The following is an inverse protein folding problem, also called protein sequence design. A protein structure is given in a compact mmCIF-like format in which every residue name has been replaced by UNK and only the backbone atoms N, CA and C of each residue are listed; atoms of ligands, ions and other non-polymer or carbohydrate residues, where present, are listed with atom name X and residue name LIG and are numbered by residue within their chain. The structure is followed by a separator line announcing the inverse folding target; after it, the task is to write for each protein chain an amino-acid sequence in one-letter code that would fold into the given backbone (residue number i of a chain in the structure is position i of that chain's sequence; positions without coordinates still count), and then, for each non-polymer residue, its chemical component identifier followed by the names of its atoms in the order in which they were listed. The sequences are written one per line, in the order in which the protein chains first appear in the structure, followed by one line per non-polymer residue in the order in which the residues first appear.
data_IF_719373289258
#
_entry.id   IF_719373289258
#
_cell.length_a   1.000
_cell.length_b   1.000
_cell.length_c   1.000
_cell.angle_alpha   90.00
_cell.angle_beta   90.00
_cell.angle_gamma   90.00
#
_symmetry.space_group_name_H-M   'P 1'
#
loop_
_entity.id
_entity.type
_entity.pdbx_description
1 polymer ?
#
# COMPACT_ATOMS: atom_id res chain seq x y z
N UNK A 1 -16.90 -6.14 -14.70
CA UNK A 1 -16.40 -6.29 -15.18
C UNK A 1 -16.60 -7.89 -15.76
N UNK A 2 -15.87 -8.56 -14.88
CA UNK A 2 -15.40 -10.12 -15.19
C UNK A 2 -17.20 -10.63 -15.78
N UNK A 3 -18.40 -10.28 -15.69
CA UNK A 3 -19.52 -10.77 -15.81
C UNK A 3 -19.37 -10.05 -17.03
N UNK A 4 -19.12 -9.14 -17.45
CA UNK A 4 -19.47 -8.72 -18.67
C UNK A 4 -18.42 -8.50 -19.87
N UNK A 5 -17.07 -9.33 -19.65
CA UNK A 5 -16.25 -10.41 -20.47
C UNK A 5 -16.69 -11.75 -20.62
N UNK A 6 -17.37 -12.34 -19.67
CA UNK A 6 -18.31 -13.73 -19.74
C UNK A 6 -19.12 -13.34 -20.81
N UNK A 7 -20.02 -12.50 -20.43
CA UNK A 7 -21.57 -12.12 -21.71
C UNK A 7 -20.60 -11.63 -22.87
N UNK A 8 -19.08 -11.61 -23.19
CA UNK A 8 -18.68 -11.28 -24.57
C UNK A 8 -18.25 -12.94 -25.26
N UNK A 9 -18.24 -13.84 -24.09
CA UNK A 9 -17.76 -15.11 -24.37
C UNK A 9 -16.07 -14.52 -24.58
N UNK A 10 -15.40 -14.14 -23.68
CA UNK A 10 -13.98 -13.55 -23.34
C UNK A 10 -13.61 -14.43 -22.24
N UNK A 11 -12.55 -15.07 -22.16
CA UNK A 11 -12.17 -15.60 -20.83
C UNK A 11 -11.58 -14.54 -20.35
N UNK A 12 -11.77 -14.84 -18.55
CA UNK A 12 -11.41 -13.79 -17.56
C UNK A 12 -10.61 -14.39 -16.48
N UNK A 13 -9.11 -13.87 -16.01
CA UNK A 13 -8.95 -13.81 -14.73
C UNK A 13 -8.55 -13.39 -14.40
N UNK A 14 -8.69 -12.90 -12.70
CA UNK A 14 -8.37 -12.16 -11.83
C UNK A 14 -6.82 -12.27 -11.64
N UNK A 15 -6.18 -10.81 -11.41
CA UNK A 15 -5.03 -10.71 -10.57
C UNK A 15 -4.91 -10.05 -10.35
N UNK A 16 -3.75 -10.15 -9.41
CA UNK A 16 -2.97 -9.50 -7.91
C UNK A 16 -1.65 -9.25 -8.22
N UNK A 17 -1.03 -8.21 -8.55
CA UNK A 17 0.33 -7.76 -8.25
C UNK A 17 0.77 -7.34 -6.86
N UNK A 18 2.00 -7.79 -6.44
CA UNK A 18 2.33 -7.83 -5.11
C UNK A 18 3.42 -7.78 -5.12
N UNK A 19 4.31 -6.01 -5.00
CA UNK A 19 5.97 -6.66 -4.88
C UNK A 19 6.23 -4.81 -5.99
N UNK A 20 7.77 -4.64 -6.07
CA UNK A 20 8.18 -3.88 -6.62
C UNK A 20 8.03 -3.76 -8.51
N UNK A 21 8.91 -3.14 -8.96
CA UNK A 21 9.09 -3.92 -10.36
C UNK A 21 9.23 -5.07 -10.43
N UNK A 22 8.71 -6.15 -10.97
CA UNK A 22 9.73 -7.65 -11.34
C UNK A 22 11.13 -7.66 -12.03
N UNK A 23 12.16 -7.14 -11.59
CA UNK A 23 13.45 -7.05 -12.36
C UNK A 23 14.29 -8.64 -11.67
N UNK A 24 14.08 -8.95 -10.73
CA UNK A 24 14.78 -10.05 -10.28
C UNK A 24 13.47 -11.08 -9.23
N UNK A 25 13.73 -12.35 -9.13
CA UNK A 25 12.96 -13.24 -9.03
C UNK A 25 12.63 -13.28 -7.64
N UNK A 26 11.58 -13.73 -7.20
CA UNK A 26 11.26 -13.55 -5.40
C UNK A 26 10.93 -12.19 -4.92
N UNK A 27 10.79 -11.38 -6.09
CA UNK A 27 10.78 -10.41 -5.76
C UNK A 27 9.08 -9.55 -5.62
N UNK A 28 8.31 -10.27 -6.51
CA UNK A 28 7.57 -10.09 -6.76
C UNK A 28 6.59 -10.64 -7.08
N UNK A 29 5.04 -11.15 -6.94
CA UNK A 29 4.39 -11.70 -7.48
C UNK A 29 2.94 -11.51 -7.85
N UNK A 30 2.74 -12.23 -9.27
CA UNK A 30 1.39 -12.00 -9.52
C UNK A 30 0.15 -13.25 -9.08
N UNK A 31 -0.69 -12.88 -7.73
CA UNK A 31 -1.40 -13.79 -7.19
C UNK A 31 -2.63 -13.94 -8.69
N UNK A 32 -3.11 -15.28 -8.86
CA UNK A 32 -3.74 -15.29 -9.65
C UNK A 32 -5.27 -15.94 -9.39
N UNK A 33 -6.56 -15.93 -9.59
CA UNK A 33 -8.05 -16.46 -9.30
C UNK A 33 -8.63 -16.61 -10.58
N UNK A 34 -9.35 -17.51 -10.73
CA UNK A 34 -10.57 -18.01 -11.93
C UNK A 34 -10.23 -19.72 -12.31
N UNK A 35 -10.98 -19.78 -13.36
CA UNK A 35 -11.54 -21.03 -13.62
C UNK A 35 -9.80 -21.45 -14.62
N UNK A 36 -9.46 -20.59 -15.17
CA UNK A 36 -8.20 -20.49 -16.43
C UNK A 36 -6.62 -19.93 -15.52
N UNK A 37 -6.87 -19.66 -14.31
CA UNK A 37 -6.21 -19.02 -13.55
C UNK A 37 -4.50 -19.74 -14.19
N UNK A 38 -4.61 -21.02 -13.71
CA UNK A 38 -3.21 -21.80 -13.97
C UNK A 38 -2.57 -21.74 -15.55
N UNK A 39 -3.60 -21.69 -16.75
CA UNK A 39 -2.97 -21.48 -18.18
C UNK A 39 -2.77 -19.96 -17.91
N UNK A 40 -3.24 -18.62 -17.63
CA UNK A 40 -2.70 -17.71 -17.08
C UNK A 40 -0.97 -17.78 -16.80
N UNK A 41 -1.15 -18.51 -15.66
CA UNK A 41 0.24 -18.71 -14.81
C UNK A 41 1.56 -19.06 -15.90
N UNK A 42 1.28 -20.04 -16.44
CA UNK A 42 2.04 -20.94 -17.38
C UNK A 42 2.74 -19.47 -18.47
N UNK A 43 2.26 -18.45 -19.05
CA UNK A 43 2.88 -17.71 -19.61
C UNK A 43 3.97 -17.03 -18.69
N UNK A 44 4.04 -17.01 -17.63
CA UNK A 44 5.17 -16.45 -16.97
C UNK A 44 6.26 -17.23 -15.97
N UNK A 45 6.48 -18.53 -16.53
CA UNK A 45 7.14 -19.28 -16.13
C UNK A 45 8.66 -19.06 -16.47
N UNK A 46 9.14 -18.44 -17.54
CA UNK A 46 10.24 -18.23 -18.02
C UNK A 46 11.17 -16.57 -17.40
N UNK A 47 10.01 -16.35 -16.77
CA UNK A 47 9.98 -14.64 -16.27
C UNK A 47 9.87 -14.54 -14.74
N UNK A 48 11.05 -13.14 -14.16
CA UNK A 48 11.20 -13.11 -13.21
C UNK A 48 10.02 -13.03 -12.32
N UNK A 49 8.89 -12.58 -13.14
CA UNK A 49 7.85 -12.46 -12.19
C UNK A 49 7.03 -13.68 -11.72
N UNK A 50 7.03 -14.32 -10.10
CA UNK A 50 6.45 -14.99 -9.37
C UNK A 50 4.99 -15.18 -9.49
N UNK A 51 4.06 -16.65 -9.75
CA UNK A 51 3.03 -17.05 -10.11
C UNK A 51 2.34 -17.80 -8.78
N UNK A 52 1.33 -16.93 -8.61
CA UNK A 52 0.56 -17.82 -7.41
C UNK A 52 -0.87 -18.16 -7.95
N UNK A 53 -1.30 -19.32 -8.24
CA UNK A 53 -3.20 -19.55 -8.01
C UNK A 53 -3.42 -19.74 -6.79
N UNK A 54 -4.43 -19.27 -6.39
CA UNK A 54 -4.84 -19.16 -4.78
C UNK A 54 -6.74 -19.64 -4.86
N UNK A 55 -7.40 -19.73 -6.03
CA UNK A 55 -8.55 -20.37 -6.13
C UNK A 55 -8.99 -20.04 -7.18
N UNK A 56 -10.52 -20.67 -7.84
CA UNK A 56 -10.96 -20.56 -8.50
C UNK A 56 -12.33 -19.49 -8.81
N UNK A 57 -12.10 -18.75 -7.75
CA UNK A 57 -13.39 -17.50 -7.97
C UNK A 57 -12.94 -16.14 -8.37
N UNK A 58 -13.01 -15.54 -9.06
CA UNK A 58 -13.10 -14.14 -9.58
C UNK A 58 -13.41 -13.24 -8.28
N UNK A 59 -11.90 -12.72 -8.12
CA UNK A 59 -12.31 -11.32 -7.05
C UNK A 59 -10.95 -11.78 -6.07
N UNK A 60 -10.89 -13.06 -5.75
CA UNK A 60 -10.15 -13.67 -4.51
C UNK A 60 -8.58 -13.08 -4.56
N UNK A 61 -7.89 -12.99 -5.82
CA UNK A 61 -6.64 -11.92 -6.05
C UNK A 61 -6.49 -11.07 -5.81
N UNK A 62 -7.68 -10.15 -6.55
CA UNK A 62 -7.80 -8.42 -5.88
C UNK A 62 -7.97 -7.98 -4.68
N UNK A 63 -9.26 -9.17 -4.36
CA UNK A 63 -9.47 -8.97 -2.51
C UNK A 63 -7.90 -9.07 -1.65
N UNK A 64 -6.71 -10.04 -1.75
CA UNK A 64 -5.75 -10.73 -1.43
C UNK A 64 -4.68 -9.07 -1.47
N UNK A 65 -4.27 -8.46 -2.60
CA UNK A 65 -3.96 -7.15 -3.14
C UNK A 65 -4.85 -6.19 -2.09
N UNK A 66 -5.58 -6.21 -2.20
CA UNK A 66 -6.39 -5.00 -1.50
C UNK A 66 -6.33 -4.93 0.51
N UNK A 67 -6.44 -5.93 1.11
CA UNK A 67 -5.62 -6.73 2.03
C UNK A 67 -4.27 -6.19 2.39
N UNK A 68 -2.97 -6.82 1.32
CA UNK A 68 -2.23 -6.36 1.64
C UNK A 68 -1.62 -4.68 1.24
N UNK A 69 -2.18 -4.07 0.68
CA UNK A 69 -2.03 -2.66 0.39
C UNK A 69 -2.57 -2.22 2.16
N UNK A 70 -3.94 -2.59 2.32
CA UNK A 70 -4.44 -1.82 2.99
C UNK A 70 -3.70 -1.86 4.80
N UNK A 71 -2.81 -3.22 4.59
CA UNK A 71 -1.69 -2.89 5.65
C UNK A 71 -0.67 -2.50 5.11
N UNK A 72 -0.23 -2.30 4.23
CA UNK A 72 1.28 -2.03 4.00
C UNK A 72 0.72 -0.08 4.07
N UNK A 73 0.12 0.40 3.05
CA UNK A 73 0.31 1.98 2.95
C UNK A 73 -0.14 2.14 4.24
N UNK A 74 -1.94 1.34 4.51
CA UNK A 74 -2.64 1.91 5.64
C UNK A 74 -2.01 2.10 7.12
N UNK A 75 -0.46 1.28 7.35
CA UNK A 75 0.18 1.38 8.76
C UNK A 75 1.15 2.37 8.15
N UNK A 76 1.42 2.80 6.83
CA UNK A 76 2.16 3.80 6.78
C UNK A 76 1.97 5.63 7.11
N UNK A 77 0.64 5.55 6.49
CA UNK A 77 -0.48 6.67 7.02
C UNK A 77 -0.32 6.82 8.44
N UNK A 78 -0.62 5.85 8.76
CA UNK A 78 -1.10 5.66 10.44
C UNK A 78 0.08 6.27 11.01
N UNK A 79 1.16 5.45 11.06
CA UNK A 79 2.49 6.33 11.52
C UNK A 79 3.14 7.80 11.53
N UNK A 80 3.00 8.07 10.47
CA UNK A 80 2.68 9.57 9.73
C UNK A 80 2.19 10.02 10.67
N UNK A 81 0.29 10.36 10.96
CA UNK A 81 -0.06 10.71 11.68
C UNK A 81 -0.05 10.51 13.00
N UNK A 82 0.54 9.86 13.66
CA UNK A 82 1.35 9.33 15.32
C UNK A 82 2.42 9.90 14.94
N UNK A 83 3.37 10.62 14.33
CA UNK A 83 4.67 11.41 14.40
C UNK A 83 4.41 12.64 14.76
N UNK A 84 3.45 12.60 13.66
CA UNK A 84 2.85 14.36 13.15
C UNK A 84 2.33 15.35 14.22
N UNK A 85 1.37 13.86 15.02
CA UNK A 85 0.86 14.25 16.37
C UNK A 85 1.11 14.72 17.51
N UNK A 86 2.91 13.33 17.62
CA UNK A 86 3.86 13.71 18.86
C UNK A 86 4.46 14.76 18.36
N UNK A 87 4.78 15.39 17.23
CA UNK A 87 5.57 16.71 17.08
C UNK A 87 4.65 17.77 17.63
N UNK A 88 3.44 18.29 17.10
CA UNK A 88 2.43 19.05 17.22
C UNK A 88 2.17 19.22 19.06
N UNK A 89 2.17 17.98 19.54
CA UNK A 89 2.46 18.06 21.02
C UNK A 89 3.77 18.12 22.34
N UNK A 90 4.51 18.15 21.35
CA UNK A 90 5.74 18.10 21.70
C UNK A 90 6.50 17.04 22.32
N UNK A 91 6.03 15.77 22.08
CA UNK A 91 6.35 14.46 22.70
C UNK A 91 7.46 13.59 21.70
N UNK A 92 7.56 13.81 20.42
CA UNK A 92 8.35 13.14 19.36
C UNK A 92 9.45 12.48 19.88
N UNK A 93 10.51 12.94 20.33
CA UNK A 93 11.19 12.86 21.30
C UNK A 93 10.78 11.40 22.43
N UNK A 94 10.17 11.66 22.84
CA UNK A 94 9.69 10.96 23.95
C UNK A 94 8.94 9.55 23.86
N UNK A 95 8.00 9.73 22.53
CA UNK A 95 7.72 8.54 21.85
C UNK A 95 8.82 7.62 21.39
N UNK A 96 9.68 8.21 20.39
CA UNK A 96 10.66 7.58 20.19
C UNK A 96 11.61 6.83 20.41
N UNK A 97 11.97 7.79 21.93
CA UNK A 97 12.70 6.85 23.11
C UNK A 97 12.29 5.38 23.65
N UNK A 98 10.50 5.54 24.09
CA UNK A 98 9.96 4.68 24.39
C UNK A 98 9.70 3.70 23.52
N UNK A 99 9.69 4.20 21.92
CA UNK A 99 9.98 2.94 21.36
C UNK A 99 11.04 2.39 20.67
N UNK A 100 11.75 2.51 21.35
CA UNK A 100 13.17 2.16 21.19
C UNK A 100 13.96 1.50 22.81
N UNK A 101 13.20 1.45 23.39
CA UNK A 101 13.51 0.55 24.84
C UNK A 101 13.42 -0.75 24.42
N UNK A 102 15.09 -1.42 25.02
CA UNK A 102 14.81 -3.21 25.24
C UNK A 102 16.30 -2.88 23.50
N UNK A 103 16.07 -1.95 23.28
CA UNK A 103 17.37 -2.24 22.05
C UNK A 103 16.20 -2.19 20.53
N UNK A 104 14.69 -1.93 20.56
CA UNK A 104 14.37 -1.91 19.37
C UNK A 104 14.61 -0.59 18.69
N UNK A 105 14.39 -1.23 17.39
CA UNK A 105 14.83 0.01 16.02
C UNK A 105 13.69 0.32 15.71
N UNK A 106 12.11 0.13 16.40
CA UNK A 106 11.06 0.57 15.73
C UNK A 106 10.61 1.85 15.26
N UNK A 107 11.74 2.95 16.03
CA UNK A 107 11.37 4.35 15.91
C UNK A 107 12.24 4.60 14.73
N UNK A 108 13.58 4.08 14.71
CA UNK A 108 14.61 4.38 12.91
C UNK A 108 13.34 3.94 12.08
N UNK A 109 13.37 2.31 12.00
CA UNK A 109 12.28 1.91 10.93
C UNK A 109 11.25 2.80 10.92
N UNK A 110 10.20 3.64 12.20
CA UNK A 110 9.06 4.45 11.00
C UNK A 110 9.63 6.04 10.69
N UNK A 111 10.59 6.24 11.40
CA UNK A 111 11.43 7.61 10.55
C UNK A 111 11.75 7.72 8.77
N UNK A 112 12.24 6.10 8.87
CA UNK A 112 12.68 6.03 7.42
C UNK A 112 11.54 5.28 6.39
N UNK A 113 10.40 4.55 7.39
CA UNK A 113 9.38 4.63 6.16
C UNK A 113 8.42 5.79 6.22
N UNK A 114 8.19 6.49 7.11
CA UNK A 114 7.63 7.88 6.99
C UNK A 114 8.34 8.80 5.47
N UNK A 115 9.74 8.69 5.48
CA UNK A 115 10.47 9.59 4.58
C UNK A 115 10.24 9.15 3.16
N UNK A 116 10.41 7.89 3.45
CA UNK A 116 10.85 6.62 1.78
C UNK A 116 9.24 7.16 1.20
N UNK A 117 8.29 7.04 1.81
CA UNK A 117 7.03 7.14 1.37
C UNK A 117 6.88 8.50 0.17
N UNK A 118 7.19 9.70 0.71
CA UNK A 118 6.67 10.72 -0.08
C UNK A 118 7.32 10.50 -1.57
N UNK A 119 7.61 10.01 -1.97
CA UNK A 119 8.47 9.85 -3.28
C UNK A 119 7.49 8.69 -3.87
N UNK A 120 6.67 8.64 -3.37
CA UNK A 120 5.25 7.50 -4.16
C UNK A 120 3.98 8.17 -3.93
N UNK A 121 3.96 8.99 -2.71
CA UNK A 121 2.52 9.11 -1.95
C UNK A 121 1.51 10.01 -3.17
N UNK A 122 2.08 10.56 -4.35
CA UNK A 122 1.21 11.59 -4.97
C UNK A 122 0.38 10.07 -5.59
N UNK A 123 0.84 9.27 -5.65
CA UNK A 123 -0.20 7.91 -6.43
C UNK A 123 -0.96 6.86 -5.16
N UNK A 124 -0.81 7.48 -4.24
CA UNK A 124 -1.53 6.28 -3.13
C UNK A 124 -3.35 7.05 -2.73
N UNK A 125 -3.23 8.21 -3.10
CA UNK A 125 -4.21 8.93 -2.78
C UNK A 125 -5.65 7.88 -3.26
N UNK A 126 -5.31 7.80 -4.85
CA UNK A 126 -6.58 7.05 -5.34
C UNK A 126 -6.53 5.52 -4.68
N UNK A 127 -5.29 4.85 -4.65
CA UNK A 127 -4.97 3.34 -4.31
C UNK A 127 -6.11 3.42 -2.70
N UNK A 128 -5.68 4.65 -1.88
CA UNK A 128 -6.31 4.17 -0.41
C UNK A 128 -7.78 4.56 -1.07
N UNK A 129 -8.96 5.25 -1.73
CA UNK A 129 -9.74 5.32 -2.00
C UNK A 129 -10.29 3.77 -2.64
N UNK A 130 -9.45 3.16 -3.45
CA UNK A 130 -10.27 1.62 -4.03
C UNK A 130 -9.97 0.74 -2.75
N UNK A 131 -8.97 1.01 -1.56
CA UNK A 131 -9.45 0.14 -0.42
C UNK A 131 -10.60 0.52 0.41
N UNK A 132 -10.86 1.87 0.53
CA UNK A 132 -11.59 2.26 1.51
C UNK A 132 -12.93 1.79 1.00
N UNK A 133 -13.09 1.57 -0.34
CA UNK A 133 -14.28 1.35 -1.47
C UNK A 133 -14.66 -0.17 -0.97
N UNK A 134 -13.08 -0.80 -1.32
CA UNK A 134 -13.31 -2.16 -0.98
C UNK A 134 -13.72 -2.80 0.28
N UNK A 135 -13.62 -2.60 1.46
CA UNK A 135 -13.60 -2.53 3.03
C UNK A 135 -15.57 -2.16 3.35
N UNK A 136 -15.83 -0.67 2.31
CA UNK A 136 -17.06 -0.74 2.32
C UNK A 136 -17.41 -1.54 1.65
N UNK A 137 -17.40 -2.25 0.90
CA UNK A 137 -18.33 -3.17 -0.16
C UNK A 137 -18.41 -4.99 1.13
N UNK A 138 -17.87 -4.47 1.92
CA UNK A 138 -18.16 -6.27 3.08
C UNK A 138 -18.75 -5.51 4.24
N UNK A 139 -18.99 -4.70 4.25
CA UNK A 139 -19.81 -3.99 5.32
C UNK A 139 -18.77 -3.30 6.46
N UNK A 140 -17.95 -2.92 6.21
CA UNK A 140 -16.44 -2.41 7.08
C UNK A 140 -16.25 -0.60 7.30
N UNK A 141 -16.06 -0.10 8.11
CA UNK A 141 -16.07 1.26 7.55
C UNK A 141 -14.96 1.85 6.79
N UNK A 142 -15.11 3.09 6.17
CA UNK A 142 -14.16 3.08 5.20
C UNK A 142 -13.70 4.35 5.33
N UNK A 143 -13.75 4.96 6.82
CA UNK A 143 -13.15 6.32 7.07
C UNK A 143 -11.19 5.87 7.28
N UNK A 144 -11.14 5.05 7.99
CA UNK A 144 -9.91 4.74 8.24
C UNK A 144 -8.46 5.06 7.07
N UNK A 145 -9.20 4.40 5.58
CA UNK A 145 -8.43 5.13 4.52
C UNK A 145 -8.56 6.11 3.87
N UNK A 146 -9.83 6.52 4.12
CA UNK A 146 -10.47 7.92 3.39
C UNK A 146 -9.24 8.95 4.03
N UNK A 147 -9.35 8.76 5.52
CA UNK A 147 -8.08 9.39 6.17
C UNK A 147 -6.79 9.43 5.70
N UNK A 148 -6.59 8.29 5.50
CA UNK A 148 -5.07 7.86 4.96
C UNK A 148 -4.70 8.39 3.49
N UNK A 149 -5.85 8.66 2.82
CA UNK A 149 -5.66 9.49 1.43
C UNK A 149 -5.14 10.62 1.78
N UNK A 150 -5.68 11.05 2.69
CA UNK A 150 -5.66 12.41 2.78
C UNK A 150 -4.11 13.33 3.23
N UNK A 151 -3.57 11.64 3.96
CA UNK A 151 -2.42 12.75 4.16
C UNK A 151 -1.44 12.27 3.39
N UNK A 152 -1.66 11.03 2.48
CA UNK A 152 -0.49 11.27 0.95
C UNK A 152 -0.87 12.18 0.15
N UNK A 153 -2.35 12.89 0.25
CA UNK A 153 -2.51 14.01 -0.33
C UNK A 153 -1.65 15.02 -0.09
N UNK A 154 -1.72 15.35 0.98
CA UNK A 154 -0.68 16.84 1.26
C UNK A 154 1.12 16.25 1.05
N UNK A 155 1.21 14.97 1.61
CA UNK A 155 2.70 14.58 0.89
C UNK A 155 2.58 14.74 -0.48
N UNK A 156 1.95 14.62 -1.10
CA UNK A 156 1.58 14.25 -2.64
C UNK A 156 2.68 15.38 -3.58
N UNK A 157 3.04 16.64 -3.28
CA UNK A 157 4.37 17.18 -3.95
C UNK A 157 5.80 17.21 -3.57
N UNK A 158 6.26 15.91 -3.17
CA UNK A 158 7.16 15.34 -2.86
C UNK A 158 7.92 15.01 -4.01
N UNK A 159 6.26 14.90 -5.14
CA UNK A 159 7.28 13.37 -6.34
C UNK A 159 8.66 13.77 -7.17
N UNK A 160 8.72 14.95 -7.31
CA UNK A 160 10.24 15.36 -7.74
C UNK A 160 11.00 16.25 -7.16
N UNK A 161 10.80 15.88 -5.71
CA UNK A 161 11.77 16.12 -4.60
C UNK A 161 13.04 15.26 -5.25
N UNK A 162 14.46 16.33 -5.32
CA UNK A 162 15.91 16.02 -5.90
C UNK A 162 16.12 15.08 -4.90
N UNK A 163 15.74 15.18 -3.42
CA UNK A 163 16.25 14.16 -2.05
C UNK A 163 14.83 13.45 -1.21
N UNK A 164 15.30 12.60 -0.79
CA UNK A 164 14.04 12.63 0.30
C UNK A 164 14.18 13.28 1.69
N UNK A 165 13.15 13.97 1.65
CA UNK A 165 12.88 14.73 2.60
C UNK A 165 13.31 14.13 4.15
N UNK A 166 13.60 15.04 5.42
CA UNK A 166 13.82 15.16 6.66
C UNK A 166 12.65 15.06 7.09
N UNK A 167 12.75 14.25 7.95
CA UNK A 167 11.64 13.93 9.20
C UNK A 167 10.73 14.96 9.48
N UNK A 168 11.46 16.31 9.95
CA UNK A 168 10.81 17.61 10.13
C UNK A 168 10.22 18.14 8.88
N UNK A 169 10.43 18.32 7.54
CA UNK A 169 10.08 18.71 6.94
C UNK A 169 8.37 17.90 6.54
N UNK A 170 8.32 17.02 6.53
CA UNK A 170 7.46 15.79 6.17
C UNK A 170 6.57 16.08 7.24
N UNK A 171 6.66 15.76 8.37
CA UNK A 171 5.69 16.45 10.05
C UNK A 171 5.24 17.93 9.48
N UNK A 172 6.15 18.81 9.05
CA UNK A 172 5.39 20.47 9.29
C UNK A 172 4.50 20.38 8.15
N UNK A 173 4.55 19.61 6.77
CA UNK A 173 3.40 19.39 5.67
C UNK A 173 2.24 19.10 5.80
N UNK A 174 2.20 17.61 6.85
CA UNK A 174 1.30 16.90 7.80
C UNK A 174 0.58 17.78 8.67
N UNK A 175 0.89 18.45 9.45
CA UNK A 175 0.49 20.21 9.81
C UNK A 175 -0.10 21.16 9.41
N UNK A 176 0.44 21.19 7.50
CA UNK A 176 -0.15 22.16 7.45
C UNK A 176 0.91 23.27 7.44
N UNK A 177 2.05 23.54 8.17
CA UNK A 177 2.87 24.90 8.27
C UNK A 177 3.93 24.89 7.12
#
# INVERSE_FOLDING_TARGET
MAEQMTAAEITFVDGGIIGGPAWEPQTTWLYLSGEQADRVASFFVEGPLETAVIGDQIGQASALKMCFAAYSKGTTALLSMILAGAEALGMRDNLEAQWSRGGSDFAAQTQQRVRRVTAKAWRFTGEMHEIANTFASVGLPPGFHEAAADVYQRLAHFKDADATPELPEVLAVLLGE
#
